data_IF_435688540552
#
_entry.id   IF_435688540552
#
_cell.length_a   1.000
_cell.length_b   1.000
_cell.length_c   1.000
_cell.angle_alpha   90.00
_cell.angle_beta   90.00
_cell.angle_gamma   90.00
#
_symmetry.space_group_name_H-M   'P 1'
#
loop_
_entity.id
_entity.type
_entity.pdbx_description
1 polymer ?
#
# COMPACT_ATOMS: atom_id res chain seq x y z
N UNK A 1 -6.18 16.24 -14.51
CA UNK A 1 -7.04 15.15 -14.75
C UNK A 1 -7.74 15.21 -13.48
N UNK A 2 -9.11 15.49 -13.68
CA UNK A 2 -10.26 15.32 -12.13
C UNK A 2 -10.86 14.22 -12.36
N UNK A 3 -10.59 13.44 -10.72
CA UNK A 3 -11.29 12.34 -10.30
C UNK A 3 -12.67 12.75 -9.38
N UNK A 4 -13.60 11.92 -10.34
CA UNK A 4 -15.42 12.13 -9.63
C UNK A 4 -15.52 10.98 -8.67
N UNK A 5 -16.54 11.42 -7.76
CA UNK A 5 -17.09 10.28 -6.64
C UNK A 5 -18.55 10.93 -6.42
N UNK A 6 -19.75 10.17 -7.26
CA UNK A 6 -20.89 10.65 -6.47
C UNK A 6 -20.92 12.31 -6.93
N UNK A 7 -20.75 12.83 -8.15
CA UNK A 7 -20.83 14.35 -8.49
C UNK A 7 -20.35 14.92 -7.38
N UNK A 8 -19.04 14.77 -7.18
CA UNK A 8 -18.43 15.64 -6.20
C UNK A 8 -17.01 15.01 -7.07
N UNK A 9 -16.05 16.28 -6.65
CA UNK A 9 -14.85 16.47 -7.38
C UNK A 9 -14.13 16.02 -5.87
N UNK A 10 -13.29 14.83 -6.79
CA UNK A 10 -12.12 14.31 -5.35
C UNK A 10 -10.69 15.47 -5.10
N UNK A 11 -10.12 15.31 -6.91
CA UNK A 11 -8.99 15.63 -6.62
C UNK A 11 -8.86 16.11 -8.36
N UNK A 12 -8.12 17.51 -8.12
CA UNK A 12 -7.81 17.88 -9.77
C UNK A 12 -6.18 18.20 -9.57
N UNK A 13 -5.57 17.43 -10.69
CA UNK A 13 -4.03 17.37 -10.92
C UNK A 13 -3.43 16.69 -11.95
N UNK A 14 -2.07 16.71 -11.79
CA UNK A 14 -1.72 15.90 -13.32
C UNK A 14 -1.70 14.52 -12.99
N UNK A 15 -1.51 13.38 -13.74
CA UNK A 15 -1.78 11.82 -13.58
C UNK A 15 -0.56 11.79 -12.21
N UNK A 16 0.54 12.21 -12.82
CA UNK A 16 1.50 11.37 -12.17
C UNK A 16 1.03 12.22 -10.04
N UNK A 17 0.85 13.10 -9.92
CA UNK A 17 0.29 13.58 -8.93
C UNK A 17 -1.13 12.63 -8.04
N UNK A 18 -1.88 12.97 -8.55
CA UNK A 18 -3.29 11.91 -8.32
C UNK A 18 -2.84 10.52 -8.52
N UNK A 19 -1.86 9.83 -9.18
CA UNK A 19 -0.84 8.85 -8.82
C UNK A 19 -0.19 8.24 -7.65
N UNK A 20 0.44 9.46 -7.33
CA UNK A 20 1.67 9.40 -6.43
C UNK A 20 1.10 9.87 -4.81
N UNK A 21 0.32 10.84 -4.85
CA UNK A 21 -0.40 12.05 -4.08
C UNK A 21 -1.62 11.92 -4.12
N UNK A 22 -2.26 10.87 -4.18
CA UNK A 22 -4.17 10.56 -3.75
C UNK A 22 -3.85 11.94 -2.35
N UNK A 23 -5.77 12.36 -2.78
CA UNK A 23 -5.94 13.14 -1.13
C UNK A 23 -6.44 12.22 -0.78
N UNK A 24 -7.14 11.66 -0.97
CA UNK A 24 -7.68 10.19 -0.05
C UNK A 24 -8.40 8.89 -0.66
N UNK A 25 -8.55 7.77 -0.06
CA UNK A 25 -8.55 6.57 -0.59
C UNK A 25 -9.36 6.11 -1.59
N UNK A 26 -10.25 6.37 -2.22
CA UNK A 26 -11.07 6.50 -3.01
C UNK A 26 -10.72 7.44 -4.65
N UNK A 27 -9.46 8.21 -4.45
CA UNK A 27 -9.04 8.64 -5.61
C UNK A 27 -7.62 7.40 -5.42
N UNK A 28 -7.22 7.21 -4.46
CA UNK A 28 -5.89 6.13 -4.38
C UNK A 28 -6.42 4.98 -5.13
N UNK A 29 -7.47 4.27 -4.76
CA UNK A 29 -8.18 2.92 -5.22
C UNK A 29 -8.29 3.46 -6.37
N UNK A 30 -8.97 4.32 -7.23
CA UNK A 30 -9.49 4.50 -8.65
C UNK A 30 -8.38 4.42 -9.53
N UNK A 31 -7.01 5.18 -9.25
CA UNK A 31 -6.14 4.91 -10.14
C UNK A 31 -5.08 3.79 -10.04
N UNK A 32 -5.55 3.33 -9.27
CA UNK A 32 -4.42 1.90 -8.84
C UNK A 32 -4.80 0.70 -7.65
N UNK A 33 -3.56 -0.36 -7.64
CA UNK A 33 -4.51 -1.39 -6.75
C UNK A 33 -3.11 -0.61 -5.46
N UNK A 34 -3.75 -1.16 -4.36
CA UNK A 34 -3.10 -0.91 -3.17
C UNK A 34 -2.96 -2.17 -2.40
N UNK A 35 -2.27 -2.56 -1.07
CA UNK A 35 -2.31 -2.75 -0.23
C UNK A 35 -3.15 -2.12 0.84
N UNK A 36 -4.11 -2.42 1.08
CA UNK A 36 -4.71 -1.48 2.41
C UNK A 36 -4.78 -2.23 3.64
N UNK A 37 -3.97 -1.79 4.86
CA UNK A 37 -4.39 -1.62 6.30
C UNK A 37 -5.58 -1.03 7.34
N UNK A 38 -6.72 -1.60 7.84
CA UNK A 38 -7.62 -0.90 9.00
C UNK A 38 -6.66 -0.83 10.28
N UNK A 39 -6.88 0.62 10.34
CA UNK A 39 -6.47 0.52 12.12
C UNK A 39 -5.95 2.00 12.69
N UNK A 40 -5.58 2.66 13.36
CA UNK A 40 -5.28 3.39 14.41
C UNK A 40 -3.74 4.06 14.09
N UNK A 41 -3.90 5.18 14.48
CA UNK A 41 -2.72 6.93 14.07
C UNK A 41 -2.48 6.68 15.90
N UNK A 42 -1.41 6.53 16.43
CA UNK A 42 -0.94 6.48 17.67
C UNK A 42 0.03 7.72 18.16
N UNK A 43 0.89 7.80 17.12
CA UNK A 43 1.99 8.42 17.17
C UNK A 43 1.95 9.63 15.95
N UNK A 44 1.68 11.35 16.10
CA UNK A 44 1.81 11.64 14.26
C UNK A 44 2.47 13.39 14.64
N UNK A 45 4.17 13.39 14.17
CA UNK A 45 4.71 14.31 13.84
C UNK A 45 5.42 14.68 12.72
N UNK A 46 5.41 15.61 12.28
CA UNK A 46 6.45 16.02 10.96
C UNK A 46 5.45 15.43 9.67
N UNK A 47 4.33 15.06 9.91
CA UNK A 47 3.73 14.74 8.85
C UNK A 47 3.79 13.26 8.41
N UNK A 48 4.48 12.20 9.77
CA UNK A 48 4.73 10.99 9.42
C UNK A 48 4.03 10.51 10.99
N UNK A 49 3.34 9.16 11.06
CA UNK A 49 2.68 8.54 12.17
C UNK A 49 3.20 6.96 11.77
N UNK A 50 2.64 7.15 13.41
CA UNK A 50 2.72 5.68 13.54
C UNK A 50 1.44 4.64 13.14
N UNK A 51 0.78 3.73 12.71
CA UNK A 51 -0.58 3.26 12.47
C UNK A 51 -0.08 1.77 12.82
N UNK A 52 -1.01 1.63 14.42
CA UNK A 52 -1.36 0.36 14.79
C UNK A 52 -2.29 -0.49 13.87
N UNK A 53 -2.27 -1.82 13.60
CA UNK A 53 -3.37 -2.59 12.79
C UNK A 53 -2.90 -3.91 13.52
N UNK A 54 -4.15 -5.03 12.90
CA UNK A 54 -3.84 -6.38 13.77
C UNK A 54 -2.45 -7.33 13.18
N UNK A 55 -2.22 -6.61 12.16
CA UNK A 55 -0.93 -7.36 11.31
C UNK A 55 0.57 -6.90 12.05
N UNK A 56 -0.14 -5.41 12.73
CA UNK A 56 1.87 -4.88 13.77
C UNK A 56 1.09 -3.58 13.79
N UNK A 57 2.37 -2.99 13.62
CA UNK A 57 2.68 -1.35 13.47
C UNK A 57 3.37 -0.59 12.79
N UNK A 58 2.66 -0.07 11.90
CA UNK A 58 3.81 0.78 10.75
C UNK A 58 3.87 2.01 10.86
N UNK A 59 5.28 2.81 10.29
CA UNK A 59 5.07 3.76 9.85
C UNK A 59 4.89 4.60 8.55
N UNK A 60 4.29 5.74 8.47
CA UNK A 60 3.38 6.23 6.75
C UNK A 60 3.07 7.43 7.18
N UNK A 61 3.30 8.29 5.76
CA UNK A 61 2.90 9.55 5.80
C UNK A 61 1.25 9.62 6.13
N UNK A 62 1.30 10.79 6.86
CA UNK A 62 -0.02 11.45 7.22
C UNK A 62 -0.10 12.97 7.05
N UNK A 63 -0.40 12.99 5.29
CA UNK A 63 -0.40 14.38 5.01
C UNK A 63 -1.59 14.95 4.98
N UNK A 64 -2.93 14.67 5.78
CA UNK A 64 -4.03 15.50 6.27
C UNK A 64 -4.77 14.76 6.94
N UNK A 65 -6.41 13.62 7.00
CA UNK A 65 -6.87 13.45 7.85
C UNK A 65 -6.64 12.40 7.77
N UNK A 66 -7.12 11.66 9.28
CA UNK A 66 -6.80 9.77 9.55
C UNK A 66 -7.47 9.00 8.26
N UNK A 67 -6.97 7.94 8.56
CA UNK A 67 -7.78 6.81 7.79
C UNK A 67 -7.61 5.72 7.97
N UNK A 68 -7.20 5.25 6.76
CA UNK A 68 -6.29 3.77 6.64
C UNK A 68 -5.24 3.85 6.34
N UNK A 69 -4.35 2.90 6.01
CA UNK A 69 -2.47 3.41 5.24
C UNK A 69 -3.19 2.71 4.31
N UNK A 70 -2.12 3.23 2.61
CA UNK A 70 -2.66 2.65 1.68
C UNK A 70 -0.65 1.93 0.91
N UNK A 71 -0.66 0.98 0.57
CA UNK A 71 0.96 1.16 -0.16
C UNK A 71 0.37 0.61 -1.18
N UNK A 72 1.14 0.74 -2.25
CA UNK A 72 1.13 -0.07 -3.80
C UNK A 72 1.80 -1.21 -3.95
N UNK A 73 1.74 -1.98 -4.79
CA UNK A 73 2.35 -3.24 -5.07
C UNK A 73 4.03 -3.12 -5.17
N UNK A 74 3.87 -2.08 -6.00
CA UNK A 74 5.26 -1.80 -6.57
C UNK A 74 6.04 -1.22 -5.79
N UNK A 75 5.56 -0.49 -4.35
CA UNK A 75 6.17 -0.37 -3.56
C UNK A 75 6.79 -1.39 -2.21
N UNK A 76 5.99 -2.96 -2.71
CA UNK A 76 6.39 -3.56 -1.74
C UNK A 76 7.65 -4.56 -2.33
N UNK A 77 8.47 -4.76 -1.11
CA UNK A 77 9.95 -5.44 -1.28
C UNK A 77 9.80 -7.05 -0.66
N UNK A 78 10.11 -7.74 -1.61
CA UNK A 78 10.30 -8.97 -1.05
C UNK A 78 11.37 -9.59 -0.67
N UNK A 79 11.59 -10.17 0.73
CA UNK A 79 13.03 -10.44 1.09
C UNK A 79 12.52 -11.79 2.20
N UNK A 80 13.66 -12.23 2.36
CA UNK A 80 13.27 -13.96 3.46
C UNK A 80 13.52 -13.36 4.79
N UNK A 81 14.09 -12.35 5.21
CA UNK A 81 13.82 -11.50 6.63
C UNK A 81 13.43 -10.21 6.86
N UNK A 82 12.97 -10.77 7.97
CA UNK A 82 12.11 -9.39 8.56
C UNK A 82 12.79 -8.13 8.34
N UNK A 83 12.40 -6.89 8.20
CA UNK A 83 12.93 -5.94 7.94
C UNK A 83 12.75 -5.28 9.97
N UNK A 84 13.79 -4.30 10.56
CA UNK A 84 13.12 -3.19 11.47
C UNK A 84 11.56 -2.95 11.70
N UNK A 85 11.19 -2.06 10.09
CA UNK A 85 10.53 -1.38 10.56
C UNK A 85 9.55 -1.36 8.93
N UNK A 86 8.45 -2.04 8.60
CA UNK A 86 7.28 -1.97 7.95
C UNK A 86 7.75 -2.96 7.38
N UNK A 87 7.33 -4.35 7.74
CA UNK A 87 7.66 -5.68 7.52
C UNK A 87 6.71 -6.40 7.99
N UNK A 88 6.03 -6.92 6.76
CA UNK A 88 5.03 -8.13 7.14
C UNK A 88 4.92 -9.59 6.65
N UNK A 89 4.80 -10.20 7.28
CA UNK A 89 5.54 -11.72 7.50
C UNK A 89 4.07 -12.59 6.48
N UNK A 90 4.74 -12.84 4.94
CA UNK A 90 3.59 -13.98 4.67
C UNK A 90 3.72 -15.17 4.31
N UNK A 91 3.24 -15.65 3.55
CA UNK A 91 3.02 -17.18 3.04
C UNK A 91 2.74 -16.61 1.65
N UNK A 92 3.60 -17.17 0.47
CA UNK A 92 3.03 -16.88 -0.80
C UNK A 92 2.53 -17.86 -1.37
N UNK A 93 1.29 -17.24 -2.18
CA UNK A 93 0.38 -18.14 -2.24
C UNK A 93 -0.13 -18.35 -3.99
N UNK A 94 0.30 -17.05 -4.65
CA UNK A 94 0.08 -17.19 -6.31
C UNK A 94 1.40 -16.25 -6.73
N UNK A 95 1.96 -16.92 -7.49
CA UNK A 95 3.33 -15.58 -8.58
C UNK A 95 2.66 -15.68 -10.21
N UNK A 96 1.66 -14.98 -10.39
CA UNK A 96 1.83 -14.47 -12.07
C UNK A 96 2.27 -13.42 -12.84
N UNK A 97 3.02 -14.08 -13.98
CA UNK A 97 3.69 -13.68 -14.93
C UNK A 97 2.53 -12.71 -15.99
N UNK A 98 2.72 -11.26 -15.60
CA UNK A 98 1.96 -9.64 -16.41
C UNK A 98 3.12 -9.26 -17.36
N UNK A 99 3.74 -9.70 -18.20
CA UNK A 99 4.94 -9.14 -19.01
C UNK A 99 5.81 -8.95 -18.32
N UNK A 100 5.80 -7.33 -18.25
CA UNK A 100 7.24 -6.91 -17.36
C UNK A 100 7.25 -6.41 -16.30
N UNK A 101 6.58 -7.03 -15.47
CA UNK A 101 6.36 -7.46 -14.38
C UNK A 101 5.45 -8.64 -13.76
N UNK A 102 5.81 -8.84 -12.15
CA UNK A 102 5.31 -10.22 -11.53
C UNK A 102 4.99 -9.96 -10.31
N UNK A 103 3.41 -10.45 -10.22
CA UNK A 103 2.64 -10.00 -9.59
C UNK A 103 2.52 -11.30 -8.22
N UNK A 104 2.95 -10.97 -7.24
CA UNK A 104 3.12 -12.02 -5.86
C UNK A 104 2.03 -11.51 -4.96
N UNK A 105 1.36 -12.79 -5.07
CA UNK A 105 0.31 -13.07 -3.78
C UNK A 105 0.64 -13.51 -2.41
N UNK A 106 0.32 -13.10 -1.43
CA UNK A 106 1.24 -13.42 -0.17
C UNK A 106 -0.22 -13.24 0.41
N UNK A 107 -0.14 -14.51 1.74
CA UNK A 107 -1.48 -14.19 2.75
C UNK A 107 -0.82 -13.94 3.96
N UNK A 108 -0.87 -13.38 5.33
CA UNK A 108 -0.32 -13.15 6.86
C UNK A 108 -1.19 -14.13 7.11
N UNK A 109 -0.70 -14.48 8.79
CA UNK A 109 -1.07 -15.52 9.38
C UNK A 109 -2.54 -15.06 9.75
N UNK A 110 -3.09 -13.75 10.01
CA UNK A 110 -4.07 -13.38 10.22
C UNK A 110 -5.48 -13.56 8.92
N UNK A 111 -4.84 -14.28 7.48
CA UNK A 111 -5.67 -14.65 6.45
C UNK A 111 -5.43 -13.18 5.53
N UNK A 112 -4.91 -12.09 5.77
CA UNK A 112 -4.93 -10.94 4.73
C UNK A 112 -4.41 -11.19 3.67
N UNK A 113 -4.86 -10.95 2.65
CA UNK A 113 -4.03 -10.66 1.32
C UNK A 113 -3.35 -9.77 0.91
N UNK A 114 -2.44 -10.16 0.52
CA UNK A 114 -1.29 -8.72 0.49
C UNK A 114 -1.01 -9.41 -1.14
N UNK A 115 0.06 -8.26 -1.78
CA UNK A 115 0.26 -8.46 -3.37
C UNK A 115 1.69 -7.18 -2.81
N UNK A 116 2.69 -7.96 -4.02
CA UNK A 116 3.65 -7.35 -4.14
C UNK A 116 4.02 -7.20 -5.93
N UNK A 117 4.94 -6.18 -6.63
CA UNK A 117 4.51 -6.10 -7.89
C UNK A 117 6.39 -5.92 -8.26
N UNK A 118 6.71 -6.97 -8.75
CA UNK A 118 7.99 -7.09 -8.86
C UNK A 118 8.82 -6.79 -10.74
N UNK A 119 10.05 -6.48 -10.77
CA UNK A 119 10.10 -6.32 -12.47
C UNK A 119 10.62 -7.65 -12.70
N UNK A 120 9.82 -8.23 -13.85
CA UNK A 120 10.46 -9.14 -14.59
C UNK A 120 11.38 -8.86 -15.70
N UNK A 121 12.84 -8.37 -15.46
CA UNK A 121 13.49 -7.65 -15.89
C UNK A 121 14.82 -9.11 -15.93
N UNK A 122 14.37 -10.11 -15.57
CA UNK A 122 15.85 -10.81 -15.16
C UNK A 122 16.76 -10.99 -13.92
N UNK A 123 16.71 -9.69 -13.50
CA UNK A 123 17.71 -9.08 -12.59
C UNK A 123 16.85 -9.29 -10.74
N UNK A 124 15.74 -9.65 -10.63
CA UNK A 124 15.52 -10.00 -9.39
C UNK A 124 14.90 -11.73 -9.68
N UNK A 125 14.94 -12.37 -8.50
CA UNK A 125 14.78 -13.44 -8.29
C UNK A 125 13.47 -13.34 -8.08
N UNK A 126 12.76 -14.47 -8.65
CA UNK A 126 11.10 -14.74 -8.69
C UNK A 126 10.76 -15.67 -7.83
N UNK A 127 10.38 -15.56 -6.82
CA UNK A 127 10.21 -16.87 -5.72
C UNK A 127 9.14 -17.68 -6.41
N UNK A 128 8.61 -18.82 -5.26
CA UNK A 128 7.43 -19.64 -5.58
C UNK A 128 6.72 -19.50 -5.00
N UNK A 129 5.57 -19.98 -4.90
CA UNK A 129 4.42 -20.55 -4.18
C UNK A 129 4.63 -21.01 -3.30
N UNK A 130 4.13 -21.25 -2.00
CA UNK A 130 4.23 -21.86 -1.05
C UNK A 130 5.43 -21.23 0.34
N UNK A 131 6.23 -20.51 -0.45
CA UNK A 131 7.37 -19.77 0.00
C UNK A 131 7.53 -18.89 1.24
N UNK A 132 7.53 -18.81 2.53
CA UNK A 132 7.36 -17.94 3.30
C UNK A 132 8.50 -17.10 3.45
N UNK A 133 8.00 -15.40 3.17
CA UNK A 133 8.66 -14.57 2.91
C UNK A 133 8.14 -13.25 3.82
N UNK A 134 8.98 -12.04 3.59
CA UNK A 134 8.75 -11.06 3.84
C UNK A 134 8.19 -9.94 2.95
N UNK A 135 7.01 -9.13 3.01
CA UNK A 135 6.69 -8.03 2.44
C UNK A 135 7.14 -6.58 3.01
N UNK A 136 8.13 -5.76 2.83
CA UNK A 136 8.86 -4.96 3.33
C UNK A 136 8.88 -4.01 2.41
N UNK A 137 8.03 -2.14 3.10
CA UNK A 137 7.90 -0.91 2.26
C UNK A 137 8.38 0.01 3.27
N UNK A 138 8.91 1.17 2.36
CA UNK A 138 9.08 2.29 2.86
C UNK A 138 8.15 3.09 3.68
N UNK A 139 8.43 3.90 4.85
CA UNK A 139 7.36 4.82 5.52
C UNK A 139 6.86 5.67 4.51
N UNK A 140 8.05 6.38 3.75
CA UNK A 140 7.61 7.10 3.01
C UNK A 140 6.57 7.44 1.67
N UNK A 141 6.44 5.64 1.29
CA UNK A 141 5.98 5.33 0.03
C UNK A 141 4.68 4.75 0.61
N UNK A 142 4.26 4.76 2.02
CA UNK A 142 2.96 4.64 2.29
C UNK A 142 2.34 5.81 3.00
N UNK A 143 1.11 5.58 2.78
CA UNK A 143 0.01 6.93 3.30
C UNK A 143 -0.86 6.70 4.01
N UNK A 144 -1.40 7.45 4.96
CA UNK A 144 -2.65 7.37 5.95
C UNK A 144 -3.62 8.39 5.35
N UNK A 145 -4.49 7.88 4.37
CA UNK A 145 -5.66 8.73 3.47
C UNK A 145 -6.90 8.08 4.44
N UNK A 146 -7.67 9.55 4.24
CA UNK A 146 -8.91 9.43 4.80
C UNK A 146 -9.94 8.42 3.38
N UNK A 147 -11.19 7.59 3.67
CA UNK A 147 -11.48 6.92 2.39
C UNK A 147 -11.85 7.92 1.58
N UNK A 148 -12.65 9.17 1.36
CA UNK A 148 -13.19 10.29 0.36
C UNK A 148 -13.00 11.57 1.18
N UNK A 149 -13.15 12.36 -0.14
CA UNK A 149 -13.39 13.95 0.44
C UNK A 149 -14.66 13.59 1.22
N UNK A 150 -15.23 14.16 2.27
CA UNK A 150 -15.56 14.63 3.35
C UNK A 150 -17.16 14.91 2.99
N UNK A 151 -18.33 13.72 2.58
CA UNK A 151 -19.40 14.20 2.08
C UNK A 151 -19.96 15.24 2.94
N UNK A 152 -20.20 15.63 4.59
CA UNK A 152 -20.50 16.32 4.99
C UNK A 152 -20.25 18.04 4.98
N UNK A 153 -18.27 17.86 4.18
CA UNK A 153 -17.85 18.95 4.26
C UNK A 153 -18.34 19.89 3.17
#
# INVERSE_FOLDING_TARGET
>A
VGVMSQGRLQQVANPRDIYNNPVNGFVASFVGENNIFSGEVQNAADGMASFATPTGTFRARLPGAEGKLYVRPEHMVLQAKAAKENSVAVTLTEVAFEGNFVSVHGVTEGGKNMVAELRNDGSTPIPSAGAQMHMVFDARNAAILPDSATAGA
#
